data_IF_921389612836
#
_entry.id   IF_921389612836
#
_cell.length_a   1.000
_cell.length_b   1.000
_cell.length_c   1.000
_cell.angle_alpha   90.00
_cell.angle_beta   90.00
_cell.angle_gamma   90.00
#
_symmetry.space_group_name_H-M   'P 1'
#
loop_
_entity.id
_entity.type
_entity.pdbx_description
1 polymer ?
#
# COMPACT_ATOMS: atom_id res chain seq x y z
N UNK A 1 -12.67 5.93 27.52
CA UNK A 1 -12.69 4.03 27.15
C UNK A 1 -13.08 2.93 27.76
N UNK A 2 -14.73 2.68 27.54
CA UNK A 2 -15.04 1.63 28.21
C UNK A 2 -14.59 0.35 28.78
N UNK A 3 -14.22 0.01 29.76
CA UNK A 3 -13.13 -1.08 29.73
C UNK A 3 -13.30 -2.37 29.70
N UNK A 4 -12.55 -3.38 28.68
CA UNK A 4 -12.76 -4.70 28.97
C UNK A 4 -13.26 -4.98 27.47
N UNK A 5 -13.86 -5.06 26.67
CA UNK A 5 -13.82 -5.57 25.08
C UNK A 5 -12.69 -4.87 24.26
N UNK A 6 -12.22 -6.51 23.63
CA UNK A 6 -11.63 -5.95 22.38
C UNK A 6 -12.49 -5.38 21.53
N UNK A 7 -12.18 -4.08 21.12
CA UNK A 7 -12.48 -3.49 19.95
C UNK A 7 -12.55 -4.29 18.62
N UNK A 8 -13.00 -4.63 18.13
CA UNK A 8 -12.60 -5.74 16.84
C UNK A 8 -12.16 -4.64 15.65
N UNK A 9 -11.07 -5.50 15.53
CA UNK A 9 -9.98 -4.86 14.66
C UNK A 9 -10.54 -4.33 12.64
N UNK A 10 -11.10 -3.35 12.62
CA UNK A 10 -12.18 -2.91 11.80
C UNK A 10 -10.35 -2.73 10.35
N UNK A 11 -10.68 -3.66 9.25
CA UNK A 11 -9.80 -3.12 8.33
C UNK A 11 -10.37 -2.37 7.36
N UNK A 12 -9.44 -1.27 6.53
CA UNK A 12 -9.83 -0.06 5.81
C UNK A 12 -10.50 -0.91 4.34
N UNK A 13 -11.37 -0.53 3.77
CA UNK A 13 -11.15 -0.79 2.18
C UNK A 13 -10.23 0.47 1.11
N UNK A 14 -9.55 -0.70 0.34
CA UNK A 14 -8.54 -0.10 -0.36
C UNK A 14 -9.32 0.12 -1.88
N UNK A 15 -9.68 1.44 -2.26
CA UNK A 15 -10.19 1.37 -3.40
C UNK A 15 -8.93 1.73 -4.51
N UNK A 16 -9.34 1.13 -5.60
CA UNK A 16 -8.61 1.39 -6.76
C UNK A 16 -8.56 2.42 -8.13
N UNK A 17 -8.22 2.93 -8.32
CA UNK A 17 -8.92 3.57 -9.48
C UNK A 17 -7.87 2.66 -11.45
N UNK A 18 -8.90 2.19 -11.69
CA UNK A 18 -8.05 1.44 -12.82
C UNK A 18 -8.08 2.03 -14.04
N UNK A 19 -8.36 3.55 -14.01
CA UNK A 19 -7.71 4.33 -14.95
C UNK A 19 -6.47 4.79 -14.69
N UNK A 20 -6.07 4.48 -13.53
CA UNK A 20 -4.47 5.43 -13.34
C UNK A 20 -3.39 4.64 -13.78
N UNK A 21 -2.61 5.10 -14.10
CA UNK A 21 -1.25 4.69 -15.33
C UNK A 21 -0.27 3.47 -14.03
N UNK A 22 -0.05 3.81 -12.77
CA UNK A 22 0.49 2.63 -11.56
C UNK A 22 -0.40 1.39 -11.70
N UNK A 23 -1.65 1.60 -11.96
CA UNK A 23 -2.65 0.12 -11.43
C UNK A 23 -2.83 -0.22 -12.73
N UNK A 24 -2.32 0.42 -13.57
CA UNK A 24 -2.43 -0.34 -15.40
C UNK A 24 -0.81 -1.25 -15.52
N UNK A 25 -0.13 -0.68 -15.00
CA UNK A 25 1.33 -1.07 -15.07
C UNK A 25 1.05 -2.38 -13.93
N UNK A 26 0.40 -2.57 -13.16
CA UNK A 26 -0.18 -4.21 -11.79
C UNK A 26 -0.09 -5.02 -13.71
N UNK A 27 -0.48 -4.99 -14.86
CA UNK A 27 -1.07 -5.87 -15.58
C UNK A 27 0.29 -6.42 -16.47
N UNK A 28 0.53 -7.53 -16.12
CA UNK A 28 1.75 -8.25 -16.82
C UNK A 28 3.58 -7.50 -16.39
N UNK A 29 2.92 -7.26 -15.08
CA UNK A 29 4.54 -6.74 -14.15
C UNK A 29 5.09 -7.87 -13.75
N UNK A 30 6.43 -7.87 -14.12
CA UNK A 30 7.18 -8.78 -13.30
C UNK A 30 7.77 -8.53 -11.75
N UNK A 31 7.33 -7.19 -11.73
CA UNK A 31 7.31 -6.77 -10.31
C UNK A 31 5.85 -6.33 -9.80
N UNK A 32 5.08 -7.69 -10.19
CA UNK A 32 3.37 -7.42 -9.30
C UNK A 32 3.24 -6.81 -8.08
N UNK A 33 3.95 -7.62 -6.84
CA UNK A 33 4.00 -7.53 -5.49
C UNK A 33 4.65 -6.45 -5.03
N UNK A 34 6.01 -6.17 -5.60
CA UNK A 34 6.57 -4.81 -5.08
C UNK A 34 5.85 -3.35 -5.87
N UNK A 35 5.07 -3.38 -6.90
CA UNK A 35 4.51 -2.39 -7.10
C UNK A 35 2.76 -2.14 -6.35
N UNK A 36 2.51 -3.32 -5.92
CA UNK A 36 1.31 -3.29 -5.61
C UNK A 36 1.01 -3.05 -4.28
N UNK A 37 1.93 -3.71 -3.37
CA UNK A 37 2.74 -3.13 -2.10
C UNK A 37 2.88 -1.67 -2.29
N UNK A 38 3.57 -1.17 -3.30
CA UNK A 38 3.86 0.31 -2.78
C UNK A 38 2.84 1.22 -3.16
N UNK A 39 1.56 0.88 -4.28
CA UNK A 39 0.19 1.06 -4.30
C UNK A 39 -0.45 1.20 -3.00
N UNK A 40 -0.39 0.46 -2.30
CA UNK A 40 -0.99 -0.04 -1.03
C UNK A 40 -0.39 1.26 -0.08
N UNK A 41 0.70 1.31 0.33
CA UNK A 41 1.33 2.28 1.01
C UNK A 41 1.50 3.54 0.55
N UNK A 42 1.18 3.90 -0.64
CA UNK A 42 0.84 5.19 -0.86
C UNK A 42 -0.76 5.73 -0.44
N UNK A 43 -1.72 4.43 -0.31
CA UNK A 43 -3.04 4.90 0.05
C UNK A 43 -3.06 5.05 1.80
N UNK A 44 -2.11 4.09 2.47
CA UNK A 44 -2.38 4.20 3.45
C UNK A 44 -1.03 5.77 4.40
N UNK A 45 -0.34 6.19 3.02
CA UNK A 45 0.65 7.08 3.65
C UNK A 45 -0.49 8.70 3.71
N UNK A 46 -2.03 8.67 2.04
CA UNK A 46 -2.75 9.51 1.79
C UNK A 46 -3.46 9.74 2.58
N UNK A 47 -4.55 8.93 3.18
CA UNK A 47 -5.15 8.85 4.64
C UNK A 47 -4.52 9.42 6.10
N UNK A 48 -3.22 9.63 6.36
CA UNK A 48 -2.51 10.05 7.18
C UNK A 48 -1.89 9.03 7.90
N UNK A 49 -1.75 7.55 7.45
CA UNK A 49 -1.39 6.20 8.38
C UNK A 49 0.45 6.37 8.28
N UNK A 50 0.75 5.38 8.40
CA UNK A 50 2.03 5.41 8.08
C UNK A 50 2.28 3.72 7.70
N UNK A 51 3.41 3.55 6.82
CA UNK A 51 3.34 1.78 6.51
C UNK A 51 3.80 1.19 7.55
N UNK A 52 3.17 0.20 7.80
CA UNK A 52 3.95 -0.98 8.87
C UNK A 52 5.05 -0.99 8.77
N UNK A 53 5.53 -0.82 7.94
CA UNK A 53 7.44 -0.98 7.25
C UNK A 53 7.51 0.13 6.37
N UNK A 54 8.30 1.16 6.82
CA UNK A 54 8.78 2.88 6.42
C UNK A 54 9.36 1.69 5.34
N UNK A 55 10.64 0.93 6.15
CA UNK A 55 12.29 1.14 5.33
C UNK A 55 11.95 -0.15 4.37
N UNK A 56 11.01 -1.12 4.34
CA UNK A 56 10.67 -2.18 2.82
C UNK A 56 9.89 -1.32 1.85
N UNK A 57 9.13 0.08 2.52
CA UNK A 57 8.18 1.02 1.52
C UNK A 57 9.05 1.53 0.52
N UNK A 58 10.59 2.27 1.21
CA UNK A 58 11.71 3.04 0.61
C UNK A 58 12.16 1.74 -0.47
N UNK A 59 12.44 1.04 0.12
CA UNK A 59 13.22 -0.21 -0.42
C UNK A 59 12.81 -0.52 -1.90
N UNK A 60 11.20 -0.78 -1.80
CA UNK A 60 10.38 -1.42 -2.78
C UNK A 60 10.46 -0.23 -4.01
N UNK A 61 10.34 1.00 -3.35
CA UNK A 61 10.37 2.15 -4.36
C UNK A 61 11.68 2.04 -5.22
N UNK A 62 12.96 2.54 -4.35
CA UNK A 62 14.06 2.56 -4.80
C UNK A 62 14.07 1.03 -5.55
N UNK A 63 14.43 0.11 -5.34
CA UNK A 63 14.39 -1.21 -6.33
C UNK A 63 13.26 -1.00 -7.67
N UNK A 64 12.48 -0.28 -8.10
CA UNK A 64 11.61 0.09 -8.85
C UNK A 64 11.96 1.06 -9.62
N UNK A 65 12.53 1.95 -9.01
CA UNK A 65 13.42 3.41 -10.12
C UNK A 65 14.68 2.94 -10.34
N UNK A 66 15.64 2.02 -10.14
CA UNK A 66 16.95 1.62 -10.47
C UNK A 66 16.73 0.27 -11.37
N UNK A 67 15.52 0.38 -12.00
CA UNK A 67 15.53 -0.83 -12.99
C UNK A 67 14.99 0.04 -14.39
#
# INVERSE_FOLDING_TARGET
KQAGQEVPEMKPILEINPEHPLVKKLEGSAQFDDLANVIFDQAVIAEGGLPEDPAAYVKRINSLLLK
#
